data_IF_679678774823
#
_entry.id   IF_679678774823
#
_cell.length_a   1.000
_cell.length_b   1.000
_cell.length_c   1.000
_cell.angle_alpha   90.00
_cell.angle_beta   90.00
_cell.angle_gamma   90.00
#
_symmetry.space_group_name_H-M   'P 1'
#
loop_
_entity.id
_entity.type
_entity.pdbx_description
1 polymer ?
#
# COMPACT_ATOMS: atom_id res chain seq x y z
N UNK A 1 -4.65 12.63 4.10
CA UNK A 1 -6.32 11.57 3.96
C UNK A 1 -6.77 11.18 2.58
N UNK A 2 -6.81 9.66 2.57
CA UNK A 2 -7.85 8.90 2.18
C UNK A 2 -8.63 9.41 1.43
N UNK A 3 -9.03 9.98 0.22
CA UNK A 3 -10.58 10.33 -0.82
C UNK A 3 -11.48 9.16 -0.15
N UNK A 4 -12.83 9.64 -0.41
CA UNK A 4 -13.96 8.90 0.33
C UNK A 4 -14.15 7.68 -0.61
N UNK A 5 -14.43 6.84 -0.61
CA UNK A 5 -14.52 6.01 -1.68
C UNK A 5 -15.88 5.95 -2.35
N UNK A 6 -15.86 4.98 -3.28
CA UNK A 6 -17.29 5.53 -3.93
C UNK A 6 -18.37 4.17 -3.71
N UNK A 7 -17.99 3.83 -2.60
CA UNK A 7 -19.33 3.21 -1.51
C UNK A 7 -20.44 4.03 -0.81
N UNK A 8 -19.84 5.04 -0.74
CA UNK A 8 -21.23 6.23 -0.52
C UNK A 8 -21.72 7.29 -1.26
N UNK A 9 -21.11 6.70 -2.40
CA UNK A 9 -22.27 8.25 -3.50
C UNK A 9 -23.34 6.93 -4.14
N UNK A 10 -23.11 5.93 -3.61
CA UNK A 10 -24.54 4.80 -4.54
C UNK A 10 -26.07 5.23 -3.41
N UNK A 11 -25.43 5.87 -2.66
CA UNK A 11 -27.04 6.20 -1.27
C UNK A 11 -27.57 7.72 -1.22
N UNK A 12 -27.29 8.90 -1.80
CA UNK A 12 -27.64 10.47 -2.05
C UNK A 12 -28.48 10.37 -3.27
N UNK A 13 -29.46 9.89 -3.71
CA UNK A 13 -30.15 10.41 -4.44
C UNK A 13 -31.68 11.15 -3.30
N UNK A 14 -31.10 12.18 -2.56
CA UNK A 14 -32.24 12.85 -1.48
C UNK A 14 -31.99 14.13 -2.13
N UNK A 15 -32.40 14.84 -3.10
CA UNK A 15 -33.18 16.15 -3.92
C UNK A 15 -33.72 16.88 -2.27
N UNK A 16 -32.98 17.57 -1.86
CA UNK A 16 -33.07 18.75 -0.99
C UNK A 16 -32.66 20.11 -1.96
N UNK A 17 -34.05 21.14 -2.18
CA UNK A 17 -33.98 22.03 -2.64
C UNK A 17 -33.73 22.86 -1.59
N UNK A 18 -32.17 23.28 -1.56
CA UNK A 18 -31.90 24.63 -1.15
C UNK A 18 -30.01 24.58 -1.22
N UNK A 19 -29.92 25.64 -2.08
CA UNK A 19 -28.58 26.16 -1.58
C UNK A 19 -27.09 25.54 -1.42
N UNK A 20 -26.55 25.76 -2.73
CA UNK A 20 -24.77 25.29 -2.71
C UNK A 20 -24.54 24.24 -1.75
N UNK A 21 -24.45 23.10 -1.98
CA UNK A 21 -23.74 22.17 -0.61
C UNK A 21 -22.27 22.26 -1.30
N UNK A 22 -21.53 22.76 -1.36
CA UNK A 22 -19.78 22.49 -1.76
C UNK A 22 -19.78 21.41 -1.22
N UNK A 23 -18.58 20.64 -2.26
CA UNK A 23 -18.40 19.38 -2.01
C UNK A 23 -17.36 19.15 -1.35
N UNK A 24 -17.68 19.46 -0.36
CA UNK A 24 -16.04 19.18 0.67
C UNK A 24 -15.98 18.02 1.22
N UNK A 25 -14.73 17.33 0.89
CA UNK A 25 -14.83 15.80 0.72
C UNK A 25 -14.54 15.24 2.52
N UNK A 26 -14.10 16.27 3.15
CA UNK A 26 -14.10 15.89 4.19
C UNK A 26 -14.17 17.25 5.39
N UNK A 27 -14.23 16.45 6.72
CA UNK A 27 -14.59 17.90 7.87
C UNK A 27 -13.44 18.71 7.75
N UNK A 28 -11.89 18.17 7.23
CA UNK A 28 -10.70 19.10 7.31
C UNK A 28 -11.16 20.07 5.89
N UNK A 29 -11.75 19.82 5.00
CA UNK A 29 -11.76 20.70 3.78
C UNK A 29 -12.58 21.56 4.52
N UNK A 30 -13.62 21.77 4.78
CA UNK A 30 -14.78 22.51 5.49
C UNK A 30 -13.79 23.23 6.60
N UNK A 31 -13.26 22.65 7.05
CA UNK A 31 -12.72 23.67 8.12
C UNK A 31 -11.24 24.41 7.81
N UNK A 32 -11.10 24.09 6.67
CA UNK A 32 -9.82 25.44 6.02
C UNK A 32 -10.42 26.04 5.48
N UNK A 33 -11.62 26.15 5.00
CA UNK A 33 -12.20 27.14 4.63
C UNK A 33 -13.12 28.14 5.65
N UNK A 34 -12.61 28.10 6.80
CA UNK A 34 -13.26 28.98 7.85
C UNK A 34 -12.19 29.29 8.74
N UNK A 35 -11.00 28.08 8.83
CA UNK A 35 -10.72 28.81 9.71
C UNK A 35 -8.66 28.86 9.29
N UNK A 36 -8.33 30.20 10.16
CA UNK A 36 -6.55 29.59 9.67
C UNK A 36 -5.95 27.74 9.96
N UNK A 37 -5.29 27.96 8.86
CA UNK A 37 -4.62 26.35 9.34
C UNK A 37 -3.29 26.76 9.45
N UNK A 38 -2.59 25.81 10.39
CA UNK A 38 -0.88 25.70 10.49
C UNK A 38 -0.78 24.03 10.85
N UNK A 39 0.69 24.12 9.38
CA UNK A 39 0.87 22.72 9.20
C UNK A 39 1.80 22.27 10.34
N UNK A 40 1.90 21.32 11.04
CA UNK A 40 2.55 20.08 11.75
C UNK A 40 4.54 19.62 10.68
N UNK A 41 5.19 20.42 11.11
CA UNK A 41 6.48 20.17 10.45
C UNK A 41 7.17 19.06 10.84
N UNK A 42 7.45 18.67 12.27
CA UNK A 42 7.79 17.67 12.79
C UNK A 42 7.46 16.37 11.91
N UNK A 43 8.58 15.76 11.58
CA UNK A 43 8.20 14.41 11.05
C UNK A 43 8.36 13.34 12.38
N UNK A 44 7.96 12.20 12.95
CA UNK A 44 8.25 11.51 13.95
C UNK A 44 8.07 10.10 13.64
N UNK A 45 7.84 9.94 12.80
CA UNK A 45 7.00 8.36 12.65
C UNK A 45 8.02 7.85 12.07
N UNK A 46 9.06 8.11 10.75
CA UNK A 46 9.84 7.55 10.23
C UNK A 46 11.79 7.42 10.69
N UNK A 47 11.70 6.39 11.34
CA UNK A 47 13.27 6.12 11.70
C UNK A 47 14.29 6.44 10.92
N UNK A 48 13.83 6.46 9.33
CA UNK A 48 14.54 6.83 8.60
C UNK A 48 14.51 8.13 7.39
N UNK A 49 14.94 8.45 6.76
CA UNK A 49 14.48 9.35 6.01
C UNK A 49 14.04 9.06 4.89
N UNK A 50 14.66 8.03 3.83
CA UNK A 50 14.35 7.16 3.17
C UNK A 50 12.82 7.30 2.74
N UNK A 51 12.34 6.63 4.39
CA UNK A 51 10.97 6.09 4.06
C UNK A 51 10.36 7.40 3.76
N UNK A 52 10.25 8.79 4.02
CA UNK A 52 9.54 10.12 4.05
C UNK A 52 10.05 10.86 2.79
N UNK A 53 11.38 10.78 2.60
CA UNK A 53 11.88 12.41 1.77
C UNK A 53 10.81 12.21 0.14
N UNK A 54 10.84 10.88 0.08
CA UNK A 54 9.68 11.11 -1.32
C UNK A 54 8.45 11.68 -1.29
N UNK A 55 7.98 11.67 -0.28
CA UNK A 55 6.52 12.20 0.27
C UNK A 55 6.31 13.32 0.66
N UNK A 56 8.08 13.94 1.08
CA UNK A 56 8.40 15.36 1.61
C UNK A 56 8.32 16.00 0.68
N UNK A 57 9.34 15.32 -0.94
CA UNK A 57 9.51 16.29 -2.02
C UNK A 57 8.00 16.21 -2.89
N UNK A 58 7.42 14.99 -2.67
CA UNK A 58 6.26 15.20 -3.81
C UNK A 58 4.55 15.83 -3.35
N UNK A 59 4.69 16.14 -2.08
CA UNK A 59 3.51 15.91 -1.24
C UNK A 59 3.45 17.22 -0.71
N UNK A 60 4.68 17.50 0.55
CA UNK A 60 4.85 18.30 1.24
C UNK A 60 5.95 19.43 1.28
N UNK A 61 6.23 19.81 -0.34
CA UNK A 61 7.23 20.90 -1.02
C UNK A 61 7.90 20.92 0.15
N UNK A 62 9.14 20.15 0.58
CA UNK A 62 10.06 19.76 1.57
C UNK A 62 9.42 20.99 2.53
N UNK A 63 8.56 20.75 3.34
CA UNK A 63 8.49 21.36 4.84
C UNK A 63 8.39 21.06 5.97
N UNK A 64 8.45 19.37 5.96
CA UNK A 64 8.58 18.76 6.73
C UNK A 64 10.10 19.01 7.29
N UNK A 65 10.24 18.66 8.65
CA UNK A 65 11.65 18.52 9.49
C UNK A 65 12.00 17.04 9.43
N UNK A 66 12.49 16.87 9.03
CA UNK A 66 13.20 15.24 9.16
C UNK A 66 14.50 15.29 9.93
N UNK A 67 14.70 14.33 11.03
CA UNK A 67 15.44 14.32 11.77
C UNK A 67 16.40 13.09 11.22
N UNK A 68 17.48 13.31 10.82
CA UNK A 68 19.03 11.79 10.18
C UNK A 68 18.55 11.17 10.57
N UNK A 69 19.04 9.83 9.97
CA UNK A 69 18.96 8.44 10.66
C UNK A 69 20.60 8.35 10.88
N UNK A 70 21.07 7.76 12.04
CA UNK A 70 22.02 7.08 12.50
C UNK A 70 22.38 5.82 11.19
N UNK A 71 21.30 5.18 10.65
CA UNK A 71 22.13 4.21 9.93
C UNK A 71 22.22 5.13 8.16
N UNK A 72 22.77 4.47 7.85
CA UNK A 72 23.52 4.81 6.12
C UNK A 72 22.51 4.01 5.30
N UNK A 73 22.30 2.68 5.43
CA UNK A 73 21.42 1.76 5.05
C UNK A 73 20.38 2.25 4.04
N UNK A 74 19.50 2.59 2.86
CA UNK A 74 18.09 2.73 2.56
C UNK A 74 17.56 1.91 3.39
N UNK A 75 16.30 2.55 3.66
CA UNK A 75 15.55 1.23 4.59
C UNK A 75 14.08 1.25 3.62
N UNK A 76 14.38 1.20 1.86
CA UNK A 76 13.03 0.41 1.47
C UNK A 76 14.49 -0.27 0.52
N UNK A 77 13.06 -1.66 0.60
CA UNK A 77 14.02 -2.79 -0.27
C UNK A 77 13.44 -2.53 -1.15
N UNK A 78 13.77 -3.03 -2.71
CA UNK A 78 13.15 -2.94 -4.16
C UNK A 78 13.16 -4.92 -4.35
N UNK A 79 12.31 -5.63 -4.03
CA UNK A 79 12.17 -6.81 -4.65
C UNK A 79 11.61 -7.01 -6.21
N UNK A 80 12.70 -6.63 -7.38
CA UNK A 80 11.86 -6.65 -8.77
C UNK A 80 11.62 -8.22 -9.13
N UNK A 81 10.59 -8.60 -9.74
CA UNK A 81 10.15 -10.03 -9.90
C UNK A 81 10.27 -10.41 -11.46
N UNK A 82 11.17 -9.84 -12.30
CA UNK A 82 10.89 -10.22 -13.49
C UNK A 82 10.24 -11.09 -14.24
N UNK A 83 9.79 -12.30 -13.37
CA UNK A 83 8.59 -13.73 -13.93
C UNK A 83 7.62 -13.33 -14.08
N UNK A 84 7.07 -12.39 -12.95
CA UNK A 84 6.11 -12.01 -12.38
C UNK A 84 4.51 -11.33 -13.07
N UNK A 85 3.57 -12.58 -13.41
CA UNK A 85 3.09 -12.04 -14.43
C UNK A 85 1.07 -11.58 -14.13
N UNK A 86 0.83 -10.74 -14.49
CA UNK A 86 -0.51 -9.66 -13.72
C UNK A 86 -1.09 -10.51 -14.75
N UNK A 87 -2.47 -10.96 -13.51
CA UNK A 87 -3.35 -11.99 -14.46
C UNK A 87 -4.90 -10.38 -14.22
N UNK A 88 -5.48 -10.27 -15.37
CA UNK A 88 -6.52 -9.62 -14.99
C UNK A 88 -7.88 -10.05 -14.82
N UNK A 89 -7.80 -11.74 -15.46
CA UNK A 89 -9.01 -12.35 -14.75
C UNK A 89 -8.85 -13.28 -14.00
N UNK A 90 -9.94 -12.83 -12.61
CA UNK A 90 -9.60 -14.06 -11.31
C UNK A 90 -9.80 -15.82 -12.40
N UNK A 91 -9.28 -16.07 -11.26
CA UNK A 91 -9.36 -17.80 -12.03
C UNK A 91 -10.44 -18.29 -11.19
N UNK A 92 -11.82 -18.26 -12.10
CA UNK A 92 -13.15 -18.97 -11.79
C UNK A 92 -13.31 -19.98 -10.92
N UNK A 93 -12.92 -20.02 -10.00
CA UNK A 93 -13.80 -21.11 -8.47
C UNK A 93 -14.50 -21.98 -9.31
N UNK A 94 -14.77 -23.00 -9.49
CA UNK A 94 -15.57 -23.25 -10.36
C UNK A 94 -17.19 -23.85 -9.77
N UNK A 95 -17.25 -23.41 -8.40
CA UNK A 95 -18.29 -23.71 -7.44
C UNK A 95 -18.46 -22.76 -6.45
N UNK A 96 -18.72 -21.27 -6.50
CA UNK A 96 -18.92 -20.23 -5.74
C UNK A 96 -20.81 -19.74 -6.12
N UNK A 97 -21.56 -20.01 -5.77
CA UNK A 97 -23.01 -19.54 -5.74
C UNK A 97 -22.96 -18.14 -4.89
N UNK A 98 -21.85 -17.60 -4.89
CA UNK A 98 -21.85 -16.61 -3.98
C UNK A 98 -21.65 -14.81 -5.27
N UNK A 99 -22.43 -13.71 -5.03
CA UNK A 99 -22.18 -12.30 -5.75
C UNK A 99 -21.08 -12.21 -6.03
N UNK A 100 -20.95 -11.72 -7.03
CA UNK A 100 -19.86 -11.10 -7.74
C UNK A 100 -20.11 -9.31 -7.17
N UNK A 101 -18.92 -9.26 -6.34
CA UNK A 101 -18.45 -8.43 -6.26
C UNK A 101 -16.72 -8.36 -7.82
N UNK A 102 -16.99 -7.24 -8.21
CA UNK A 102 -15.65 -7.20 -8.88
C UNK A 102 -13.92 -7.84 -8.67
N UNK A 103 -13.93 -9.14 -9.04
CA UNK A 103 -12.87 -9.71 -8.63
C UNK A 103 -11.86 -9.11 -9.51
N UNK A 104 -11.19 -8.21 -8.97
CA UNK A 104 -9.84 -7.43 -9.41
C UNK A 104 -8.63 -8.75 -9.75
N UNK A 105 -7.81 -8.53 -10.59
CA UNK A 105 -6.76 -9.30 -11.06
C UNK A 105 -5.92 -9.39 -10.05
N UNK A 106 -5.00 -10.85 -10.37
CA UNK A 106 -4.15 -11.15 -9.55
C UNK A 106 -2.65 -11.03 -10.34
N UNK A 107 -1.58 -11.45 -9.11
CA UNK A 107 0.36 -11.88 -9.43
C UNK A 107 0.23 -12.60 -8.65
N UNK A 108 0.09 -14.88 -8.97
CA UNK A 108 0.51 -14.85 -8.46
C UNK A 108 1.90 -15.49 -7.93
N UNK A 109 2.93 -15.31 -8.44
CA UNK A 109 4.45 -15.04 -8.39
C UNK A 109 4.60 -14.39 -6.98
N UNK A 110 4.25 -12.93 -7.43
CA UNK A 110 4.09 -11.73 -6.45
C UNK A 110 3.94 -11.94 -5.46
N UNK A 111 2.62 -12.76 -5.22
CA UNK A 111 1.76 -13.25 -3.71
C UNK A 111 2.62 -13.96 -3.03
N UNK A 112 3.34 -15.37 -3.83
CA UNK A 112 4.52 -16.38 -3.25
C UNK A 112 5.30 -15.56 -3.01
N UNK A 113 6.29 -14.55 -3.53
CA UNK A 113 7.54 -14.12 -2.92
C UNK A 113 7.47 -13.36 -2.27
N UNK A 114 6.18 -12.51 -1.94
CA UNK A 114 5.98 -11.55 -0.52
C UNK A 114 5.73 -12.66 0.36
N UNK A 115 4.67 -13.40 0.18
CA UNK A 115 4.62 -14.25 1.33
C UNK A 115 5.93 -15.09 2.01
N UNK A 116 6.68 -15.46 0.98
CA UNK A 116 8.02 -16.38 1.45
C UNK A 116 8.44 -14.53 2.37
N UNK A 117 8.99 -13.40 1.74
CA UNK A 117 9.58 -12.36 2.23
C UNK A 117 8.96 -11.97 4.06
N UNK A 118 7.61 -12.48 3.72
CA UNK A 118 6.91 -12.03 5.40
C UNK A 118 7.32 -13.10 5.98
N UNK A 119 7.29 -14.43 5.66
CA UNK A 119 7.48 -15.84 6.45
C UNK A 119 8.93 -15.50 7.00
N UNK A 120 9.96 -15.16 6.07
CA UNK A 120 11.61 -15.00 6.54
C UNK A 120 11.35 -14.14 7.17
N UNK A 121 11.09 -12.91 7.67
CA UNK A 121 10.65 -11.73 8.44
C UNK A 121 10.04 -12.37 10.11
N UNK A 122 9.20 -13.17 9.73
CA UNK A 122 8.70 -13.61 10.82
C UNK A 122 9.85 -14.50 12.02
N UNK A 123 10.23 -15.63 11.06
CA UNK A 123 11.02 -16.45 11.53
C UNK A 123 12.44 -15.87 12.25
N UNK A 124 13.31 -14.74 11.23
CA UNK A 124 13.94 -13.94 11.89
C UNK A 124 13.80 -12.94 12.96
N UNK A 125 12.69 -12.31 12.76
CA UNK A 125 12.33 -11.62 14.60
C UNK A 125 12.40 -12.88 15.60
N UNK A 126 11.31 -14.01 15.40
CA UNK A 126 11.74 -14.76 16.30
C UNK A 126 12.85 -15.33 16.71
N UNK A 127 13.46 -15.55 15.83
CA UNK A 127 15.22 -15.99 16.08
C UNK A 127 15.97 -15.34 16.84
N UNK A 128 15.70 -14.09 16.35
CA UNK A 128 16.57 -12.88 16.96
C UNK A 128 16.21 -12.11 18.38
N UNK A 129 15.16 -12.28 18.62
CA UNK A 129 13.95 -12.10 19.85
C UNK A 129 13.99 -10.84 19.57
N UNK A 130 14.29 -10.14 18.29
CA UNK A 130 13.38 -8.99 17.74
C UNK A 130 12.00 -8.59 17.54
N UNK A 131 11.56 -8.03 18.57
CA UNK A 131 9.98 -7.38 18.63
C UNK A 131 9.78 -6.47 17.46
N UNK A 132 9.20 -6.49 16.24
CA UNK A 132 8.74 -5.70 15.34
C UNK A 132 7.55 -6.12 14.65
N UNK A 133 6.83 -4.67 14.34
CA UNK A 133 5.52 -5.44 13.53
C UNK A 133 5.91 -5.50 12.32
N UNK A 134 5.04 -6.31 11.53
CA UNK A 134 4.99 -6.00 10.23
C UNK A 134 3.25 -5.38 9.55
N UNK A 135 2.99 -5.39 8.11
CA UNK A 135 2.01 -5.11 7.58
C UNK A 135 2.29 -5.61 6.22
N UNK A 136 1.22 -5.88 5.40
CA UNK A 136 1.13 -5.98 4.38
C UNK A 136 0.19 -5.31 3.54
N UNK A 137 0.47 -4.62 2.20
CA UNK A 137 -0.10 -3.99 1.32
C UNK A 137 -0.44 -4.15 0.13
N UNK A 138 -1.26 -4.27 -0.44
CA UNK A 138 -1.29 -4.43 -1.96
C UNK A 138 -2.58 -3.37 -2.78
N UNK A 139 -3.00 -3.80 -3.52
CA UNK A 139 -3.90 -2.59 -5.02
C UNK A 139 -4.80 -3.06 -4.66
N UNK A 140 -5.40 -4.42 -4.40
CA UNK A 140 -6.86 -4.70 -4.47
C UNK A 140 -7.07 -6.21 -3.76
N UNK A 141 -8.49 -6.47 -3.45
CA UNK A 141 -8.77 -7.17 -2.58
C UNK A 141 -8.39 -8.55 -2.60
N UNK A 142 -8.12 -8.79 -4.53
CA UNK A 142 -8.29 -9.97 -5.02
C UNK A 142 -6.48 -10.41 -4.30
N UNK A 143 -5.78 -9.55 -4.44
CA UNK A 143 -4.25 -9.72 -3.76
C UNK A 143 -4.28 -10.14 -2.55
N UNK A 144 -5.01 -9.27 -1.68
CA UNK A 144 -5.20 -9.04 -0.71
C UNK A 144 -5.62 -10.62 0.04
N UNK A 145 -6.30 -11.39 -0.44
CA UNK A 145 -7.14 -12.89 -0.09
C UNK A 145 -5.88 -13.76 -0.71
N UNK A 146 -5.68 -13.43 -1.59
CA UNK A 146 -4.20 -14.90 -2.12
C UNK A 146 -2.97 -14.41 -1.17
N UNK A 147 -2.47 -13.05 -1.07
CA UNK A 147 -1.69 -13.28 -0.33
C UNK A 147 -1.71 -13.85 1.49
N UNK A 148 -2.89 -13.03 1.82
CA UNK A 148 -2.87 -13.43 3.29
C UNK A 148 -3.35 -15.19 3.11
N UNK A 149 -4.05 -15.97 2.41
CA UNK A 149 -4.03 -17.53 2.36
C UNK A 149 -2.98 -17.98 2.11
N UNK A 150 -1.97 -17.18 1.59
CA UNK A 150 -0.79 -17.76 0.90
C UNK A 150 0.08 -17.84 2.21
N UNK A 151 0.43 -16.55 3.33
CA UNK A 151 0.82 -16.59 4.57
C UNK A 151 0.68 -17.63 5.07
N UNK A 152 -0.74 -17.32 5.62
CA UNK A 152 -1.27 -18.30 6.76
C UNK A 152 -1.22 -19.94 6.52
N UNK A 153 -1.34 -19.79 5.03
CA UNK A 153 -0.72 -21.59 4.68
C UNK A 153 0.97 -22.08 5.11
N UNK A 154 1.71 -21.03 4.44
CA UNK A 154 2.89 -21.32 5.09
C UNK A 154 3.26 -21.10 6.50
N UNK A 155 2.33 -20.37 7.26
CA UNK A 155 2.92 -20.71 8.78
C UNK A 155 2.37 -21.47 9.53
N UNK A 156 1.40 -22.15 9.08
CA UNK A 156 0.88 -23.27 9.36
C UNK A 156 2.13 -24.66 9.99
N UNK A 157 3.14 -24.27 8.59
CA UNK A 157 4.60 -25.32 8.55
C UNK A 157 5.51 -25.00 9.06
N UNK A 158 5.74 -23.51 9.95
CA UNK A 158 6.76 -22.88 10.00
C UNK A 158 6.40 -22.14 11.82
N UNK A 159 6.41 -23.53 13.07
CA UNK A 159 6.68 -22.44 14.42
C UNK A 159 7.02 -21.30 14.56
N UNK A 160 7.79 -20.86 13.88
CA UNK A 160 8.18 -19.00 14.42
C UNK A 160 7.51 -18.33 13.49
N UNK A 161 6.78 -18.63 12.46
CA UNK A 161 5.95 -17.63 12.16
C UNK A 161 4.62 -17.65 12.23
N UNK A 162 4.16 -18.99 13.10
CA UNK A 162 2.40 -19.14 13.77
C UNK A 162 3.28 -18.35 15.10
N UNK A 163 4.44 -18.65 15.92
CA UNK A 163 4.52 -17.82 17.59
C UNK A 163 4.63 -16.10 16.72
N UNK A 164 5.40 -15.71 15.79
CA UNK A 164 4.81 -14.76 15.07
C UNK A 164 3.78 -14.12 15.29
N UNK A 165 2.77 -14.81 14.57
CA UNK A 165 1.50 -13.98 14.32
C UNK A 165 0.96 -13.90 15.79
N UNK A 166 0.47 -14.91 16.44
CA UNK A 166 0.44 -14.80 18.00
C UNK A 166 0.61 -13.93 18.93
N UNK A 167 1.71 -13.48 18.94
CA UNK A 167 2.69 -12.76 19.64
C UNK A 167 1.84 -10.88 19.58
N UNK A 168 1.38 -10.90 18.20
CA UNK A 168 0.52 -9.69 17.67
C UNK A 168 -0.57 -9.39 17.70
N UNK A 169 -1.72 -10.47 18.23
CA UNK A 169 -2.98 -10.76 17.58
C UNK A 169 -3.51 -10.08 18.59
N UNK A 170 -2.80 -9.58 20.05
CA UNK A 170 -3.47 -9.26 20.71
C UNK A 170 -3.04 -7.61 21.24
N UNK A 171 -2.30 -6.90 19.81
CA UNK A 171 -1.40 -6.25 20.44
C UNK A 171 -2.54 -4.70 19.43
N UNK A 172 -2.08 -3.63 19.62
CA UNK A 172 -2.16 -2.47 18.72
C UNK A 172 -1.97 -2.95 17.36
N UNK A 173 -1.00 -3.34 17.41
CA UNK A 173 -0.48 -3.53 15.91
C UNK A 173 -0.64 -5.07 15.33
N UNK A 174 -1.77 -5.97 15.41
CA UNK A 174 -1.68 -7.08 14.79
C UNK A 174 -1.38 -7.50 13.58
N UNK A 175 -0.66 -8.80 13.13
CA UNK A 175 -0.14 -8.82 11.57
C UNK A 175 -1.64 -8.97 10.71
N UNK A 176 -1.71 -7.90 9.92
CA UNK A 176 -2.80 -8.30 8.88
C UNK A 176 -2.13 -8.20 7.22
N UNK A 177 -3.42 -8.48 6.57
CA UNK A 177 -3.05 -7.99 4.90
C UNK A 177 -4.10 -7.12 4.37
N UNK A 178 -3.89 -5.98 3.64
CA UNK A 178 -4.47 -5.20 3.41
C UNK A 178 -4.49 -4.59 2.27
N UNK A 179 -5.91 -4.31 1.82
CA UNK A 179 -5.44 -3.03 0.36
C UNK A 179 -5.43 -1.58 0.79
N UNK A 180 -4.95 -0.98 -0.20
CA UNK A 180 -4.74 0.11 -0.24
C UNK A 180 -6.15 1.22 0.52
N UNK A 181 -7.12 0.88 -0.10
CA UNK A 181 -8.12 1.49 0.77
C UNK A 181 -8.31 1.82 1.96
N UNK A 182 -7.66 0.78 2.81
CA UNK A 182 -8.08 0.19 3.71
C UNK A 182 -6.49 0.27 5.32
N UNK A 183 -5.99 0.73 4.79
CA UNK A 183 -4.16 1.27 5.13
C UNK A 183 -4.32 2.25 5.98
N UNK A 184 -5.18 3.16 6.13
CA UNK A 184 -5.48 4.60 6.75
C UNK A 184 -5.45 4.73 8.28
N UNK A 185 -4.39 5.21 8.88
CA UNK A 185 -4.56 5.15 10.23
C UNK A 185 -3.52 3.72 10.84
N UNK A 186 -2.94 2.97 9.85
CA UNK A 186 -2.17 2.12 10.37
C UNK A 186 -0.62 2.97 10.25
N UNK A 187 0.11 2.27 11.07
CA UNK A 187 1.72 2.19 11.16
C UNK A 187 2.42 0.27 11.55
N UNK A 188 3.15 0.50 10.96
CA UNK A 188 3.84 -0.86 11.64
C UNK A 188 5.95 -0.65 11.50
N UNK A 189 6.06 -1.24 12.06
CA UNK A 189 7.68 -0.92 11.77
C UNK A 189 8.45 -1.76 10.51
N UNK A 190 7.66 -2.51 9.58
CA UNK A 190 8.04 -2.86 8.32
C UNK A 190 6.71 -3.11 7.85
N UNK A 191 6.36 -2.54 6.40
CA UNK A 191 5.62 -2.34 5.39
C UNK A 191 5.71 -3.01 4.09
N UNK A 192 5.08 -4.63 4.27
CA UNK A 192 5.41 -5.12 2.86
C UNK A 192 4.60 -4.68 1.86
N UNK A 193 5.15 -4.68 0.22
CA UNK A 193 3.86 -3.46 -0.42
C UNK A 193 4.26 -4.69 -1.83
N UNK A 194 3.00 -4.92 -2.18
CA UNK A 194 2.63 -5.64 -3.44
C UNK A 194 1.85 -4.94 -4.49
N UNK A 195 2.61 -4.82 -5.59
CA UNK A 195 2.32 -3.73 -6.72
C UNK A 195 0.98 -4.33 -7.65
N UNK A 196 1.22 -5.75 -7.24
CA UNK A 196 0.15 -6.15 -8.09
C UNK A 196 0.49 -6.43 -9.72
N UNK A 197 0.56 -4.78 -10.13
CA UNK A 197 0.34 -4.76 -11.66
C UNK A 197 1.44 -5.51 -12.30
N UNK A 198 1.50 -5.22 -12.96
CA UNK A 198 3.05 -6.14 -14.17
C UNK A 198 2.79 -6.50 -15.55
N UNK A 199 3.64 -7.13 -16.41
CA UNK A 199 3.39 -7.05 -17.57
C UNK A 199 2.29 -8.43 -17.35
N UNK A 200 1.11 -8.82 -18.53
CA UNK A 200 0.79 -9.57 -18.69
C UNK A 200 1.19 -11.27 -19.76
N UNK A 201 0.80 -12.06 -20.12
CA UNK A 201 1.60 -13.72 -20.86
C UNK A 201 2.03 -13.05 -21.80
N UNK A 202 1.32 -11.89 -22.61
CA UNK A 202 1.94 -11.16 -23.61
C UNK A 202 2.95 -10.30 -23.72
N UNK A 203 3.76 -10.14 -22.62
CA UNK A 203 4.67 -8.92 -21.73
C UNK A 203 4.19 -7.58 -22.19
N UNK A 204 2.66 -7.58 -22.27
CA UNK A 204 2.08 -6.11 -22.17
C UNK A 204 1.97 -5.45 -21.09
N UNK A 205 2.16 -4.29 -20.45
CA UNK A 205 1.74 -3.41 -19.23
C UNK A 205 0.58 -2.51 -19.57
N UNK A 206 -0.60 -3.12 -18.94
CA UNK A 206 -1.83 -2.16 -19.55
C UNK A 206 -1.47 -1.11 -17.79
N UNK A 207 -2.01 0.50 -18.54
CA UNK A 207 -2.03 1.59 -17.96
C UNK A 207 -2.85 1.61 -16.85
N UNK A 208 -3.64 0.84 -16.23
CA UNK A 208 -4.86 0.74 -15.52
C UNK A 208 -4.28 0.08 -14.30
N UNK A 209 -4.07 1.01 -13.04
CA UNK A 209 -3.34 0.95 -11.86
C UNK A 209 -4.51 1.08 -10.93
N UNK A 210 -5.37 0.37 -10.98
CA UNK A 210 -7.25 0.39 -10.20
C UNK A 210 -6.80 1.98 -9.28
N UNK A 211 -7.14 1.72 -8.10
CA UNK A 211 -7.50 3.14 -7.67
C UNK A 211 -6.31 4.54 -7.58
N UNK A 212 -4.97 3.98 -8.19
CA UNK A 212 -4.23 5.25 -8.77
C UNK A 212 -4.48 5.86 -9.13
N UNK A 213 -4.91 5.32 -10.37
CA UNK A 213 -5.61 6.07 -11.66
C UNK A 213 -6.70 7.00 -11.56
N UNK A 214 -7.37 7.01 -10.63
CA UNK A 214 -8.14 7.91 -10.02
C UNK A 214 -7.80 9.42 -9.36
N UNK A 215 -8.95 10.37 -9.82
CA UNK A 215 -8.19 12.12 -9.55
C UNK A 215 -7.88 12.34 -8.41
N UNK A 216 -7.35 11.18 -7.30
CA UNK A 216 -7.24 11.78 -5.97
C UNK A 216 -6.70 10.33 -5.18
N UNK A 217 -5.69 9.52 -6.51
CA UNK A 217 -5.44 8.11 -6.49
C UNK A 217 -3.80 8.57 -5.41
N UNK A 218 -2.97 9.71 -5.88
CA UNK A 218 -2.34 10.21 -5.39
C UNK A 218 -2.06 10.39 -4.06
N UNK A 219 -3.13 10.17 -3.66
CA UNK A 219 -3.13 10.33 -1.73
C UNK A 219 -3.18 9.21 -1.19
N UNK A 220 -3.46 8.33 -1.50
CA UNK A 220 -4.03 7.08 -1.60
C UNK A 220 -1.92 5.94 -1.22
N UNK A 221 -1.54 6.49 -2.23
CA UNK A 221 0.06 6.55 -2.02
C UNK A 221 1.18 7.18 -1.21
N UNK A 222 0.15 8.40 -1.11
CA UNK A 222 1.10 8.97 0.35
C UNK A 222 1.10 8.04 1.74
N UNK A 223 -0.56 8.30 1.28
CA UNK A 223 -0.91 7.01 2.74
C UNK A 223 0.19 6.06 3.10
N UNK A 224 -0.32 5.47 2.04
CA UNK A 224 0.74 4.06 1.74
C UNK A 224 2.59 4.37 2.07
N UNK A 225 2.90 4.85 1.32
CA UNK A 225 4.66 5.06 1.41
C UNK A 225 4.75 6.11 2.81
N UNK A 226 3.74 6.69 3.27
CA UNK A 226 4.29 7.30 4.63
C UNK A 226 3.56 6.28 6.51
N UNK A 227 3.54 4.53 6.04
CA UNK A 227 3.19 3.70 6.86
C UNK A 227 4.37 2.97 7.94
N UNK A 228 5.74 3.29 6.85
CA UNK A 228 6.58 2.07 7.52
C UNK A 228 7.29 3.21 8.89
N UNK A 229 7.72 2.79 9.52
CA UNK A 229 8.71 3.07 10.86
C UNK A 229 10.08 2.75 10.76
N UNK A 230 10.59 1.67 10.32
CA UNK A 230 11.51 1.32 10.13
C UNK A 230 12.34 0.84 8.30
N UNK A 231 11.31 0.33 8.07
CA UNK A 231 11.77 -0.31 6.61
C UNK A 231 10.15 -0.56 5.87
N UNK A 232 10.52 -0.69 4.40
CA UNK A 232 9.49 -0.57 3.67
C UNK A 232 10.32 -1.77 2.72
N UNK A 233 9.65 -2.94 2.50
CA UNK A 233 9.89 -3.98 1.35
C UNK A 233 9.02 -3.83 -0.04
N UNK A 234 9.12 -3.39 -1.05
CA UNK A 234 8.81 -2.89 -2.15
C UNK A 234 8.90 -4.52 -3.15
N UNK A 235 7.57 -5.20 -3.38
CA UNK A 235 7.44 -6.49 -4.29
C UNK A 235 6.75 -5.79 -5.83
N UNK A 236 7.15 -6.05 -6.69
CA UNK A 236 6.63 -5.12 -8.08
C UNK A 236 7.56 -5.78 -9.38
N UNK A 237 6.92 -6.39 -10.42
CA UNK A 237 7.12 -6.88 -11.61
C UNK A 237 6.93 -5.64 -12.56
N UNK A 238 7.25 -4.41 -12.10
CA UNK A 238 7.10 -2.98 -13.13
C UNK A 238 8.51 -2.32 -12.76
N UNK A 239 8.49 -2.32 -13.95
CA UNK A 239 10.19 -0.88 -14.20
C UNK A 239 9.04 0.15 -14.22
N UNK A 240 10.26 1.74 -13.76
CA UNK A 240 9.54 2.89 -14.02
C UNK A 240 9.01 3.06 -15.82
N UNK A 241 9.75 2.30 -16.38
CA UNK A 241 10.03 2.56 -17.59
C UNK A 241 9.09 2.11 -18.97
N UNK A 242 8.05 1.22 -17.91
CA UNK A 242 6.98 0.76 -18.65
C UNK A 242 5.80 1.54 -18.32
N UNK A 243 5.80 2.76 -17.70
CA UNK A 243 4.89 3.50 -17.25
C UNK A 243 4.89 4.37 -18.41
N UNK A 244 3.59 4.53 -18.31
CA UNK A 244 3.68 5.72 -19.93
C UNK A 244 3.06 6.94 -18.84
N UNK A 245 4.21 7.91 -19.48
CA UNK A 245 3.92 9.98 -19.46
C UNK A 245 2.65 10.28 -19.24
N UNK A 246 1.97 11.16 -18.51
CA UNK A 246 1.11 11.55 -18.63
C UNK A 246 0.06 11.33 -17.46
N UNK A 247 -1.59 11.46 -17.98
CA UNK A 247 -2.36 10.82 -17.39
C UNK A 247 -2.90 11.54 -15.85
N UNK A 248 -3.32 10.82 -14.87
CA UNK A 248 -3.51 11.07 -13.55
C UNK A 248 -2.24 10.99 -13.02
N UNK A 249 -2.56 12.16 -11.84
CA UNK A 249 -1.23 12.31 -10.85
C UNK A 249 -1.04 11.18 -9.75
N UNK A 250 -1.51 10.16 -9.75
CA UNK A 250 -1.45 9.03 -9.02
C UNK A 250 -0.69 8.13 -10.05
N UNK A 251 -0.48 8.08 -11.58
CA UNK A 251 0.55 7.57 -12.09
C UNK A 251 1.48 7.35 -12.10
N UNK A 252 1.94 8.76 -12.35
CA UNK A 252 2.89 9.59 -12.51
C UNK A 252 3.76 9.88 -11.29
N UNK A 253 3.16 9.99 -9.79
CA UNK A 253 3.78 9.64 -8.62
C UNK A 253 4.04 7.83 -8.50
N UNK A 254 3.11 6.92 -8.97
CA UNK A 254 3.63 5.84 -8.96
C UNK A 254 4.92 5.27 -9.38
N UNK A 255 4.82 5.90 -11.14
CA UNK A 255 5.97 5.68 -11.95
C UNK A 255 7.62 6.35 -10.83
N UNK A 256 7.38 7.55 -10.45
CA UNK A 256 8.36 8.05 -9.65
C UNK A 256 8.74 7.20 -8.65
N UNK A 257 8.12 6.68 -7.64
CA UNK A 257 8.51 5.61 -6.54
C UNK A 257 8.78 4.61 -6.85
N UNK A 258 8.52 4.05 -7.80
CA UNK A 258 9.34 2.88 -8.62
C UNK A 258 10.85 3.26 -8.73
N UNK A 259 11.04 4.81 -9.11
CA UNK A 259 12.35 5.04 -9.58
C UNK A 259 12.78 5.27 -8.51
N UNK A 260 12.52 5.75 -7.54
CA UNK A 260 12.84 6.55 -6.16
C UNK A 260 13.62 4.83 -5.63
N UNK A 261 12.50 3.88 -5.66
CA UNK A 261 12.77 2.40 -5.06
C UNK A 261 13.96 1.93 -5.71
N UNK A 262 14.30 2.34 -7.33
CA UNK A 262 14.97 1.24 -8.01
C UNK A 262 16.57 2.12 -8.10
N UNK A 263 16.63 3.13 -7.28
CA UNK A 263 17.89 3.80 -7.82
C UNK A 263 18.63 3.57 -6.51
N UNK A 264 18.42 2.77 -5.37
CA UNK A 264 18.65 2.73 -4.00
C UNK A 264 19.77 1.39 -3.92
#
# INVERSE_FOLDING_TARGET
>A
QLPPTNFFNASSEFNTDDGIVDDDESILDLALSKFSSRMLRWHYRSKHESLINFSNYHFYQNNLIIPPSANDKFAITNNYLKKAIYSASTLKKKNAKESIGERGGVNIIEANEIADGVIAFMRESIKKNIKRSCLVVTMNNSQRDLIDEEIRHKATKIPEANTYIGMWDETMEPFTVKNLENVQGDERDYIFVSTLFGPNKEGITMQRFGPINHPKGHRRLNVLFTRAKQGLELYTSLTPNVIRDGGEKGRSIFKSYLDYAATQ
#
